data_IF_402716736206
#
_entry.id   IF_402716736206
#
_cell.length_a   1.000
_cell.length_b   1.000
_cell.length_c   1.000
_cell.angle_alpha   90.00
_cell.angle_beta   90.00
_cell.angle_gamma   90.00
#
_symmetry.space_group_name_H-M   'P 1'
#
loop_
_entity.id
_entity.type
_entity.pdbx_description
1 polymer ?
#
# COMPACT_ATOMS: atom_id res chain seq x y z
N UNK A 1 17.26 6.92 9.81
CA UNK A 1 16.08 5.77 10.79
C UNK A 1 15.15 5.72 9.16
N UNK A 2 15.33 4.17 8.58
CA UNK A 2 14.56 3.59 7.49
C UNK A 2 13.17 3.25 8.27
N UNK A 3 12.01 4.55 8.14
CA UNK A 3 10.88 4.10 8.67
C UNK A 3 10.19 2.43 8.19
N UNK A 4 9.72 1.41 8.55
CA UNK A 4 9.38 0.15 8.80
C UNK A 4 8.14 0.29 7.17
N UNK A 5 7.92 1.07 6.45
CA UNK A 5 7.16 1.13 5.71
C UNK A 5 8.07 1.98 4.64
N UNK A 6 7.20 1.77 3.14
CA UNK A 6 7.81 2.50 2.10
C UNK A 6 7.33 4.11 2.10
N UNK A 7 8.51 4.97 1.70
CA UNK A 7 8.76 6.34 1.70
C UNK A 7 7.61 7.12 0.56
N UNK A 8 6.75 6.06 -0.03
CA UNK A 8 5.93 6.59 -0.50
C UNK A 8 4.56 7.36 0.66
N UNK A 9 4.90 6.68 1.68
CA UNK A 9 3.88 6.92 2.84
C UNK A 9 4.64 8.53 3.40
N UNK A 10 5.53 8.76 3.15
CA UNK A 10 6.20 10.00 3.55
C UNK A 10 6.24 10.93 2.67
N UNK A 11 6.26 10.81 1.65
CA UNK A 11 5.95 11.78 0.31
C UNK A 11 4.87 12.14 0.06
N UNK A 12 4.02 11.06 -0.02
CA UNK A 12 2.17 10.89 -0.20
C UNK A 12 1.46 12.01 0.94
N UNK A 13 0.49 13.13 0.54
CA UNK A 13 -0.71 13.16 2.01
C UNK A 13 -1.07 12.02 2.27
N UNK A 14 -1.67 12.00 3.20
CA UNK A 14 -2.73 10.67 3.60
C UNK A 14 -4.12 10.83 2.66
N UNK A 15 -4.27 11.57 2.38
CA UNK A 15 -5.32 11.79 1.99
C UNK A 15 -5.43 11.64 0.14
N UNK A 16 -4.23 11.53 -0.08
CA UNK A 16 -3.87 11.54 -1.82
C UNK A 16 -3.52 9.59 -1.79
N UNK A 17 -3.61 8.89 -0.66
CA UNK A 17 -3.01 7.21 -0.99
C UNK A 17 -3.85 6.42 -1.63
N UNK A 18 -3.16 6.14 -2.67
CA UNK A 18 -4.44 5.34 -3.66
C UNK A 18 -2.99 4.30 -4.13
N UNK A 19 -3.66 2.86 -4.29
CA UNK A 19 -2.82 1.94 -4.25
C UNK A 19 -2.20 1.73 -6.10
N UNK A 20 -2.66 2.18 -7.40
CA UNK A 20 -2.25 2.82 -8.38
C UNK A 20 -0.91 3.35 -8.03
N UNK A 21 -0.74 4.43 -7.11
CA UNK A 21 0.40 5.37 -6.95
C UNK A 21 1.13 4.50 -5.90
N UNK A 22 0.76 3.74 -5.09
CA UNK A 22 1.68 2.97 -4.63
C UNK A 22 2.92 2.38 -5.52
N UNK A 23 1.87 1.33 -6.21
CA UNK A 23 2.63 0.76 -7.40
C UNK A 23 3.32 1.38 -8.41
N UNK A 24 3.08 2.36 -8.96
CA UNK A 24 3.98 3.08 -10.00
C UNK A 24 4.81 3.93 -9.12
N UNK A 25 5.27 4.22 -7.83
CA UNK A 25 6.25 4.23 -6.53
C UNK A 25 7.16 3.02 -6.58
N UNK A 26 6.67 1.72 -6.76
CA UNK A 26 7.27 0.46 -6.52
C UNK A 26 7.71 0.24 -7.87
N UNK A 27 7.72 0.59 -8.64
CA UNK A 27 8.13 0.14 -10.24
C UNK A 27 9.31 0.77 -10.41
N UNK A 28 9.75 1.92 -9.60
CA UNK A 28 10.69 2.64 -9.90
C UNK A 28 12.03 2.35 -8.80
N UNK A 29 11.50 1.37 -8.35
CA UNK A 29 12.33 0.76 -7.27
C UNK A 29 13.10 -0.40 -7.93
N UNK A 30 14.58 -0.92 -6.96
CA UNK A 30 15.28 -1.43 -8.05
C UNK A 30 15.12 -3.35 -7.27
N UNK A 31 14.04 -3.05 -6.27
CA UNK A 31 13.92 -4.35 -5.62
C UNK A 31 12.44 -5.08 -5.73
N UNK A 32 11.38 -3.83 -7.04
CA UNK A 32 10.14 -4.47 -7.60
C UNK A 32 10.04 -6.22 -8.02
N UNK A 33 9.28 -6.70 -7.87
CA UNK A 33 8.82 -7.95 -8.10
C UNK A 33 7.69 -7.46 -9.08
N UNK A 34 7.73 -7.83 -10.37
CA UNK A 34 6.74 -8.31 -11.53
C UNK A 34 5.42 -9.21 -11.13
N UNK A 35 5.39 -9.64 -9.75
CA UNK A 35 4.35 -10.11 -9.30
C UNK A 35 3.58 -8.81 -8.56
N UNK A 36 2.45 -8.87 -8.73
CA UNK A 36 0.88 -8.24 -8.46
C UNK A 36 0.84 -8.63 -7.16
N UNK A 37 0.81 -10.18 -6.71
CA UNK A 37 0.50 -10.85 -5.38
C UNK A 37 1.85 -10.33 -4.45
N UNK A 38 2.66 -10.31 -4.55
CA UNK A 38 4.15 -10.19 -3.86
C UNK A 38 4.39 -8.65 -3.39
N UNK A 39 3.58 -7.59 -4.45
CA UNK A 39 3.74 -6.13 -4.31
C UNK A 39 2.78 -5.52 -3.37
N UNK A 40 1.48 -6.38 -3.62
CA UNK A 40 0.75 -6.04 -2.76
C UNK A 40 0.50 -6.97 -1.47
N UNK A 41 1.05 -7.83 -1.29
CA UNK A 41 1.97 -7.98 0.16
C UNK A 41 2.52 -7.26 1.00
N UNK A 42 3.78 -6.41 0.07
CA UNK A 42 4.22 -5.62 0.61
C UNK A 42 3.08 -4.31 1.35
N UNK A 43 2.21 -3.92 0.11
CA UNK A 43 1.37 -2.78 0.61
C UNK A 43 0.59 -3.16 1.51
N UNK A 44 0.18 -4.14 1.73
CA UNK A 44 -0.32 -4.88 3.25
C UNK A 44 0.11 -4.51 4.62
N UNK A 45 1.66 -5.22 4.35
CA UNK A 45 2.79 -5.25 5.48
C UNK A 45 2.66 -3.70 5.85
N UNK A 46 3.28 -2.56 4.97
CA UNK A 46 3.36 -1.40 4.79
C UNK A 46 1.93 -0.22 5.69
N UNK A 47 0.86 -0.85 5.35
CA UNK A 47 -0.65 -0.01 5.86
C UNK A 47 -1.13 -0.93 7.27
N UNK A 48 -0.45 -1.84 7.08
CA UNK A 48 -0.78 -2.91 8.77
C UNK A 48 0.67 -1.88 9.71
N UNK A 49 1.75 -1.42 9.13
CA UNK A 49 2.55 -1.22 10.07
C UNK A 49 2.17 0.45 10.44
N UNK A 50 1.73 0.98 9.59
CA UNK A 50 1.28 2.22 9.66
C UNK A 50 0.32 2.56 10.06
N UNK A 51 -0.70 1.45 10.50
CA UNK A 51 -2.45 1.73 11.15
C UNK A 51 -1.42 1.76 12.46
N UNK A 52 -0.56 0.80 12.75
CA UNK A 52 -0.10 0.51 13.78
C UNK A 52 0.62 1.38 14.62
N UNK A 53 1.16 2.40 14.14
CA UNK A 53 2.49 3.35 14.33
C UNK A 53 2.72 4.60 13.73
N UNK A 54 1.92 4.65 12.75
CA UNK A 54 1.76 5.85 12.13
C UNK A 54 1.23 7.18 12.69
N UNK A 55 1.26 8.39 12.22
CA UNK A 55 0.61 9.26 13.18
C UNK A 55 -1.16 9.25 12.61
N UNK A 56 -1.52 9.93 13.39
CA UNK A 56 -3.13 9.98 13.49
C UNK A 56 -3.91 10.17 11.82
N UNK A 57 -3.45 11.10 11.34
CA UNK A 57 -3.84 11.26 9.57
C UNK A 57 -3.62 10.17 8.86
N UNK A 58 -1.85 9.65 8.94
CA UNK A 58 -1.96 8.54 8.08
C UNK A 58 -2.15 6.92 8.64
N UNK A 59 -2.65 6.64 9.90
CA UNK A 59 -3.86 5.85 10.11
C UNK A 59 -4.44 5.82 9.75
N UNK A 60 -5.46 7.07 9.44
CA UNK A 60 -6.62 7.08 8.87
C UNK A 60 -6.64 6.93 7.20
N UNK A 61 -5.85 7.68 6.51
CA UNK A 61 -5.27 7.43 5.17
C UNK A 61 -5.27 6.03 5.29
N UNK A 62 -3.98 5.11 5.99
CA UNK A 62 -4.10 3.78 5.36
C UNK A 62 -5.19 2.94 6.02
N UNK A 63 -6.36 2.95 7.12
CA UNK A 63 -6.90 2.14 7.10
C UNK A 63 -8.20 2.47 5.80
N UNK A 64 -8.39 3.80 5.53
CA UNK A 64 -9.10 4.04 4.19
C UNK A 64 -8.80 3.17 3.10
N UNK A 65 -7.42 3.27 2.35
CA UNK A 65 -6.85 2.51 1.65
C UNK A 65 -7.01 1.25 1.69
N UNK A 66 -6.73 0.47 2.71
CA UNK A 66 -6.88 -0.73 3.32
C UNK A 66 -8.15 -1.64 3.06
N UNK A 67 -9.32 -0.93 3.37
CA UNK A 67 -10.61 -1.14 3.18
C UNK A 67 -11.15 -0.96 2.02
N UNK A 68 -10.71 -0.18 0.71
CA UNK A 68 -10.51 -0.21 -0.67
C UNK A 68 -10.06 -1.28 -1.01
N UNK A 69 -8.87 -1.50 -0.46
CA UNK A 69 -7.68 -2.79 -1.22
C UNK A 69 -8.70 -4.26 -0.81
N UNK A 70 -9.34 -4.60 0.62
CA UNK A 70 -10.28 -5.47 0.47
C UNK A 70 -11.79 -5.62 -0.34
N UNK A 71 -11.77 -4.90 -0.50
CA UNK A 71 -13.62 -4.65 -1.46
C UNK A 71 -13.19 -4.72 -2.66
N UNK A 72 -11.80 -4.33 -3.21
CA UNK A 72 -11.52 -4.81 -4.64
C UNK A 72 -11.47 -6.20 -4.58
N UNK A 73 -11.23 -6.98 -3.53
CA UNK A 73 -10.02 -8.29 -3.47
C UNK A 73 -11.38 -8.88 -3.51
N UNK A 74 -11.96 -8.77 -2.55
CA UNK A 74 -13.63 -9.61 -2.93
C UNK A 74 -14.89 -9.31 -3.73
N UNK A 75 -14.63 -8.56 -4.28
CA UNK A 75 -15.66 -8.27 -6.03
C UNK A 75 -15.03 -8.75 -6.73
N UNK A 76 -13.24 -9.26 -6.96
CA UNK A 76 -12.85 -9.10 -7.73
C UNK A 76 -11.70 -10.09 -8.07
N UNK A 77 -12.35 -11.80 -7.38
CA UNK A 77 -11.75 -12.62 -7.57
C UNK A 77 -10.83 -13.42 -8.70
N UNK A 78 -10.64 -12.66 -9.57
CA UNK A 78 -9.82 -13.09 -11.07
C UNK A 78 -8.63 -12.03 -10.88
N UNK A 79 -8.69 -11.28 -9.82
CA UNK A 79 -6.88 -10.52 -9.67
C UNK A 79 -6.01 -11.30 -9.75
N UNK A 80 -6.39 -12.66 -9.36
CA UNK A 80 -5.19 -13.52 -8.61
C UNK A 80 -4.57 -13.98 -10.03
N UNK A 81 -5.07 -13.48 -11.01
CA UNK A 81 -4.77 -14.19 -12.53
C UNK A 81 -3.77 -13.38 -13.02
N UNK A 82 -2.74 -12.97 -12.55
CA UNK A 82 -1.36 -12.11 -13.94
C UNK A 82 -0.11 -12.68 -13.15
#
# INVERSE_FOLDING_TARGET
>A
MSCAWSAYFEETRPEDYRFLDFYKYRLQQSDFTFSFRKESDKLKKDLSILITNGLDKMKEGASLLNESFKGHREYSSDVDTF
#
